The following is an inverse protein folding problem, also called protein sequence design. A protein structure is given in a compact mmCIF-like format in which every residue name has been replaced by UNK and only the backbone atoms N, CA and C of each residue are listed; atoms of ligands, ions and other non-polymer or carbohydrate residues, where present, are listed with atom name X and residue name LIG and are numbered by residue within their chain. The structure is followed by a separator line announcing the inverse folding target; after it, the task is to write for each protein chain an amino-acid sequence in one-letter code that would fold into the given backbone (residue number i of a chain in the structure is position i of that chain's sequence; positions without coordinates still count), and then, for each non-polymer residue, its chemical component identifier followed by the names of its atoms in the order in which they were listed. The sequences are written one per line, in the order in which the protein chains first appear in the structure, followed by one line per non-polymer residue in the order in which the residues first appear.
data_IF_205136436636
#
_entry.id   IF_205136436636
#
_cell.length_a   1.000
_cell.length_b   1.000
_cell.length_c   1.000
_cell.angle_alpha   90.00
_cell.angle_beta   90.00
_cell.angle_gamma   90.00
#
_symmetry.space_group_name_H-M   'P 1'
#
loop_
_entity.id
_entity.type
_entity.pdbx_description
1 polymer ?
#
# COMPACT_ATOMS: atom_id res chain seq x y z
N UNK A 1 -14.07 7.24 17.07
CA UNK A 1 -14.15 6.15 18.05
C UNK A 1 -15.26 6.08 18.94
N UNK A 2 -16.00 4.97 18.41
CA UNK A 2 -17.25 5.08 20.17
C UNK A 2 -16.10 4.50 21.00
N UNK A 3 -16.97 4.47 22.38
CA UNK A 3 -16.32 3.76 23.42
C UNK A 3 -15.69 2.55 23.04
N UNK A 4 -16.87 1.27 23.17
CA UNK A 4 -16.49 -0.27 22.82
C UNK A 4 -15.49 -0.84 21.98
N UNK A 5 -15.08 0.51 20.56
CA UNK A 5 -13.72 0.50 20.07
C UNK A 5 -12.71 0.82 21.09
N UNK A 6 -12.49 1.65 21.60
CA UNK A 6 -11.28 2.40 22.35
C UNK A 6 -11.05 1.43 23.74
N UNK A 7 -12.31 0.07 24.03
CA UNK A 7 -12.19 -0.12 25.08
C UNK A 7 -11.16 -1.58 24.41
N UNK A 8 -11.65 -2.31 23.63
CA UNK A 8 -11.16 -3.08 22.78
C UNK A 8 -10.01 -2.98 22.23
N UNK A 9 -9.32 -1.69 21.42
CA UNK A 9 -8.18 -1.14 21.36
C UNK A 9 -7.06 -1.02 22.52
N UNK A 10 -7.36 -1.11 23.63
CA UNK A 10 -6.84 -0.79 24.58
C UNK A 10 -6.40 -1.72 25.43
N UNK A 11 -7.43 -3.22 25.29
CA UNK A 11 -7.21 -3.96 25.84
C UNK A 11 -7.18 -4.60 27.60
N UNK A 12 -7.91 -3.31 28.03
CA UNK A 12 -8.13 -3.10 29.35
C UNK A 12 -9.50 -2.99 29.57
N UNK A 13 -10.10 -3.61 30.58
CA UNK A 13 -11.45 -3.06 31.27
C UNK A 13 -11.35 -2.11 32.06
N UNK A 14 -10.13 -1.47 32.50
CA UNK A 14 -10.01 -0.62 33.63
C UNK A 14 -11.11 0.43 33.64
N UNK A 15 -11.75 1.00 34.96
CA UNK A 15 -11.70 2.80 35.63
C UNK A 15 -10.93 3.72 34.58
N UNK A 16 -9.81 3.50 34.82
CA UNK A 16 -8.51 4.28 35.08
C UNK A 16 -8.31 4.68 33.35
N UNK A 17 -8.49 3.82 32.15
CA UNK A 17 -8.21 4.29 30.98
C UNK A 17 -9.59 5.03 30.49
N UNK A 18 -10.85 5.20 31.12
CA UNK A 18 -11.93 5.46 30.50
C UNK A 18 -11.84 6.83 31.25
N UNK A 19 -11.63 7.30 32.40
CA UNK A 19 -10.88 8.38 33.04
C UNK A 19 -9.90 9.07 32.47
N UNK A 20 -8.84 8.29 31.82
CA UNK A 20 -7.80 9.33 30.86
C UNK A 20 -8.58 9.63 29.70
N UNK A 21 -9.44 8.71 29.08
CA UNK A 21 -10.56 8.97 27.81
C UNK A 21 -11.10 10.68 28.03
N UNK A 22 -11.30 10.99 29.37
CA UNK A 22 -12.78 11.92 29.80
C UNK A 22 -11.68 12.56 30.75
N UNK A 23 -10.09 12.81 30.72
CA UNK A 23 -9.54 13.34 30.94
C UNK A 23 -9.23 14.18 29.75
N UNK A 24 -8.59 13.69 28.86
CA UNK A 24 -8.20 14.42 27.62
C UNK A 24 -9.76 15.08 27.02
N UNK A 25 -10.78 15.03 27.04
CA UNK A 25 -12.06 15.13 26.72
C UNK A 25 -12.32 16.06 27.61
N UNK A 26 -12.30 16.61 29.11
CA UNK A 26 -12.12 17.34 29.87
C UNK A 26 -10.93 18.75 29.27
N UNK A 27 -9.96 18.22 28.93
CA UNK A 27 -8.81 19.68 28.31
C UNK A 27 -9.30 19.43 26.65
N UNK A 28 -10.28 19.40 26.31
CA UNK A 28 -10.38 19.82 24.96
C UNK A 28 -9.21 19.02 24.01
N UNK A 29 -8.58 18.07 24.40
CA UNK A 29 -7.79 17.18 22.87
C UNK A 29 -8.71 16.70 22.11
N UNK A 30 -9.54 15.90 22.90
CA UNK A 30 -10.47 15.27 21.73
C UNK A 30 -12.20 15.84 22.26
N UNK A 31 -12.87 15.64 21.43
CA UNK A 31 -14.22 15.64 21.46
C UNK A 31 -15.24 14.58 21.97
N UNK A 32 -16.24 14.68 22.16
CA UNK A 32 -17.56 13.97 21.86
C UNK A 32 -18.46 14.58 21.24
N UNK A 33 -18.40 13.66 20.15
CA UNK A 33 -18.98 14.27 18.83
C UNK A 33 -20.55 14.02 18.95
N UNK A 34 -21.50 12.93 20.17
CA UNK A 34 -22.66 12.50 20.00
C UNK A 34 -22.72 11.94 21.68
N UNK A 35 -24.17 11.63 22.02
CA UNK A 35 -24.61 11.21 22.95
C UNK A 35 -24.34 9.93 22.88
N UNK A 36 -24.08 8.94 21.56
CA UNK A 36 -23.23 7.73 21.98
C UNK A 36 -21.96 7.51 22.49
N UNK A 37 -21.41 8.33 22.77
CA UNK A 37 -20.02 8.72 23.39
C UNK A 37 -18.67 8.48 22.26
N UNK A 38 -19.35 8.65 20.92
CA UNK A 38 -18.19 8.57 19.50
C UNK A 38 -17.10 9.97 19.81
N UNK A 39 -15.89 9.89 19.97
CA UNK A 39 -14.73 10.34 20.29
C UNK A 39 -14.30 10.96 18.83
N UNK A 40 -13.70 12.04 18.81
CA UNK A 40 -12.82 12.54 17.97
C UNK A 40 -12.17 13.51 18.12
N UNK A 41 -10.58 13.52 17.51
CA UNK A 41 -9.49 14.69 17.41
C UNK A 41 -10.30 16.17 17.52
N UNK A 42 -10.33 16.89 18.28
CA UNK A 42 -10.99 18.44 18.06
C UNK A 42 -10.23 18.61 16.81
N UNK A 43 -8.98 18.52 16.76
CA UNK A 43 -8.07 19.23 15.44
C UNK A 43 -7.43 18.35 14.80
N UNK A 44 -7.95 18.05 13.61
CA UNK A 44 -6.95 17.16 12.61
C UNK A 44 -5.89 17.09 12.45
N UNK A 45 -5.03 18.26 12.34
CA UNK A 45 -4.18 18.80 11.69
C UNK A 45 -3.07 18.45 13.02
N UNK A 46 -3.35 19.05 14.11
CA UNK A 46 -2.83 18.86 15.55
C UNK A 46 -2.72 16.81 16.06
N UNK A 47 -4.06 16.46 15.22
CA UNK A 47 -3.62 14.88 15.61
C UNK A 47 -2.77 13.76 14.45
N UNK A 48 -2.56 14.63 13.62
CA UNK A 48 -1.53 14.19 12.27
C UNK A 48 -0.60 14.47 12.47
N UNK A 49 -0.09 15.74 12.65
CA UNK A 49 1.25 16.05 13.61
C UNK A 49 1.49 14.65 14.80
N UNK A 50 0.86 14.50 15.83
CA UNK A 50 1.24 13.89 16.85
C UNK A 50 1.47 12.29 16.37
N UNK A 51 0.37 11.61 15.48
CA UNK A 51 1.03 10.61 14.83
C UNK A 51 2.07 10.51 13.73
N UNK A 52 2.49 11.48 13.24
CA UNK A 52 3.75 11.58 12.89
C UNK A 52 5.07 11.78 13.56
N UNK A 53 4.80 12.29 14.47
CA UNK A 53 5.92 13.23 15.78
C UNK A 53 6.69 11.81 15.90
N UNK A 54 8.09 12.07 16.06
CA UNK A 54 9.07 10.71 16.42
C UNK A 54 8.56 10.64 17.78
N UNK A 55 8.51 11.09 18.75
CA UNK A 55 8.38 11.15 20.21
C UNK A 55 7.23 10.13 20.04
N UNK A 56 6.19 9.75 19.21
CA UNK A 56 5.49 8.85 19.66
C UNK A 56 5.19 7.68 18.66
N UNK A 57 6.64 7.59 17.79
CA UNK A 57 6.64 6.78 17.23
C UNK A 57 7.11 4.92 17.94
N UNK A 58 7.66 5.30 18.96
CA UNK A 58 7.66 4.29 19.91
C UNK A 58 6.47 3.48 20.18
N UNK A 59 5.58 4.23 20.14
CA UNK A 59 3.82 3.70 21.08
C UNK A 59 2.93 3.39 19.57
N UNK A 60 3.41 3.65 18.32
CA UNK A 60 2.74 3.36 17.29
C UNK A 60 2.65 1.59 16.84
N UNK A 61 3.25 0.89 17.57
CA UNK A 61 3.35 -0.39 17.51
C UNK A 61 1.68 -1.31 18.07
N UNK A 62 2.04 -0.61 19.74
CA UNK A 62 0.57 -1.24 20.63
C UNK A 62 -0.09 -0.13 19.61
N UNK A 63 -0.55 1.15 19.81
CA UNK A 63 -1.77 1.81 19.38
C UNK A 63 -2.42 1.08 17.78
N UNK A 64 -1.18 0.72 16.42
CA UNK A 64 -1.98 -0.25 15.59
C UNK A 64 -2.06 -1.12 15.69
N UNK A 65 -1.68 -2.30 17.07
CA UNK A 65 -1.91 -3.43 17.00
C UNK A 65 -3.77 -3.47 17.47
N UNK A 66 -4.06 -2.38 18.39
CA UNK A 66 -5.28 -2.35 19.36
C UNK A 66 -6.04 -2.02 18.39
N UNK A 67 -5.89 -1.02 17.39
CA UNK A 67 -6.77 0.14 16.67
C UNK A 67 -6.98 -1.10 15.64
N UNK A 68 -6.22 -1.70 15.15
CA UNK A 68 -6.28 -3.13 13.91
C UNK A 68 -7.55 -3.85 14.26
N UNK A 69 -6.73 -4.59 15.63
CA UNK A 69 -7.49 -5.99 16.94
C UNK A 69 -8.85 -5.64 16.79
N UNK A 70 -9.30 -3.94 17.13
CA UNK A 70 -10.97 -3.78 17.63
C UNK A 70 -11.89 -3.55 16.23
N UNK A 71 -10.92 -3.35 14.72
CA UNK A 71 -12.10 -3.03 14.06
C UNK A 71 -11.74 -4.07 13.41
N UNK A 72 -11.23 -5.15 13.06
CA UNK A 72 -10.92 -6.40 13.04
C UNK A 72 -12.33 -7.31 13.35
N UNK A 73 -12.14 -7.31 15.07
CA UNK A 73 -12.89 -7.52 15.38
C UNK A 73 -14.55 -7.60 15.12
N UNK A 74 -14.93 -6.74 14.86
CA UNK A 74 -16.06 -5.90 14.22
C UNK A 74 -16.53 -6.15 12.92
N UNK A 75 -15.78 -7.08 12.49
CA UNK A 75 -15.97 -7.02 10.73
C UNK A 75 -16.28 -8.25 10.40
N UNK A 76 -17.00 -9.61 9.12
CA UNK A 76 -17.26 -10.13 9.33
C UNK A 76 -17.49 -10.56 7.51
N UNK A 77 -17.25 -11.73 6.98
CA UNK A 77 -17.80 -12.03 5.74
C UNK A 77 -18.73 -11.51 4.97
N UNK A 78 -19.67 -11.22 5.67
CA UNK A 78 -20.94 -10.88 5.15
C UNK A 78 -21.20 -9.49 5.00
N UNK A 79 -20.48 -8.91 5.86
CA UNK A 79 -20.35 -6.84 5.80
C UNK A 79 -19.82 -6.57 4.84
N UNK A 80 -21.03 -5.54 3.82
CA UNK A 80 -20.25 -4.94 2.98
C UNK A 80 -18.94 -4.29 3.04
N UNK A 81 -18.34 -4.15 2.16
CA UNK A 81 -16.95 -3.13 2.62
C UNK A 81 -17.16 -1.26 2.76
N UNK A 82 -18.28 -0.40 2.08
CA UNK A 82 -19.36 0.20 2.37
C UNK A 82 -19.15 0.71 3.75
N UNK A 83 -19.55 -0.59 4.73
CA UNK A 83 -19.76 -0.47 5.83
C UNK A 83 -18.38 0.45 6.78
N UNK A 84 -18.83 1.44 7.76
CA UNK A 84 -17.85 2.13 8.48
C UNK A 84 -16.81 1.25 9.34
N UNK A 85 -16.57 0.37 10.07
CA UNK A 85 -15.74 -0.90 10.46
C UNK A 85 -15.33 -1.35 9.31
N UNK A 86 -15.38 -1.59 8.27
CA UNK A 86 -14.84 -1.69 7.20
C UNK A 86 -13.76 -1.07 6.25
N UNK A 87 -14.30 0.49 6.26
CA UNK A 87 -13.50 1.66 6.01
C UNK A 87 -12.74 1.89 6.54
N UNK A 88 -12.59 1.81 7.55
CA UNK A 88 -11.79 1.85 8.98
C UNK A 88 -10.58 1.00 8.92
N UNK A 89 -11.39 -0.26 8.77
CA UNK A 89 -10.36 -1.15 9.22
C UNK A 89 -8.83 -1.20 7.53
N UNK A 90 -9.61 -0.68 6.53
CA UNK A 90 -9.10 -0.48 4.90
C UNK A 90 -7.91 0.50 5.40
N UNK A 91 -8.25 1.38 6.09
CA UNK A 91 -7.28 2.57 6.41
C UNK A 91 -6.19 1.96 7.26
N UNK A 92 -6.48 1.52 8.34
CA UNK A 92 -5.28 1.32 8.92
C UNK A 92 -4.69 -0.83 8.88
N UNK A 93 -5.05 -1.19 7.60
CA UNK A 93 -4.35 -1.98 7.02
C UNK A 93 -3.89 -1.89 5.59
N UNK A 94 -3.60 -0.64 5.34
CA UNK A 94 -2.91 -0.38 4.19
C UNK A 94 -1.45 0.04 4.34
N UNK A 95 -0.94 -0.67 3.88
CA UNK A 95 0.59 -0.75 4.07
C UNK A 95 1.16 0.23 4.27
N UNK A 96 0.69 1.46 3.11
CA UNK A 96 1.72 2.62 2.75
C UNK A 96 1.19 3.16 4.10
N UNK A 97 0.41 3.55 4.88
CA UNK A 97 -0.29 4.25 6.28
C UNK A 97 0.55 3.82 7.01
N UNK A 98 0.66 2.15 7.08
CA UNK A 98 1.45 1.74 8.10
C UNK A 98 3.13 2.16 8.00
N UNK A 99 3.83 2.41 7.13
CA UNK A 99 5.08 2.32 6.68
C UNK A 99 5.35 3.88 6.67
N UNK A 100 4.49 5.13 6.77
CA UNK A 100 4.34 6.35 6.87
C UNK A 100 4.71 6.57 8.94
N UNK A 101 3.83 6.05 9.09
CA UNK A 101 3.89 5.83 11.09
C UNK A 101 5.03 4.34 11.93
N UNK A 102 4.66 3.89 11.21
CA UNK A 102 5.82 2.73 12.03
C UNK A 102 7.33 2.01 11.12
N UNK A 103 7.61 1.26 11.55
CA UNK A 103 8.88 0.33 10.76
C UNK A 103 7.89 -0.46 10.35
N UNK A 104 8.29 -1.61 9.45
CA UNK A 104 8.20 -2.47 8.65
C UNK A 104 7.87 -4.06 9.32
N UNK A 105 8.79 -4.19 10.37
CA UNK A 105 8.52 -5.00 11.61
C UNK A 105 7.06 -4.63 12.11
N UNK A 106 7.04 -3.58 12.82
CA UNK A 106 5.90 -3.56 13.82
C UNK A 106 4.68 -3.88 12.35
N UNK A 107 4.59 -3.27 10.83
CA UNK A 107 3.55 -3.56 10.44
C UNK A 107 3.54 -5.25 10.16
N UNK A 108 4.42 -6.15 9.99
CA UNK A 108 4.32 -7.81 10.15
C UNK A 108 3.67 -8.11 11.41
N UNK A 109 4.06 -7.53 12.31
CA UNK A 109 3.48 -8.16 13.74
C UNK A 109 2.03 -7.48 13.83
N UNK A 110 1.70 -6.65 13.46
CA UNK A 110 0.28 -6.03 13.16
C UNK A 110 -0.54 -7.00 12.54
N UNK A 111 -0.16 -7.29 11.35
CA UNK A 111 -0.84 -8.29 10.57
C UNK A 111 -0.94 -9.61 10.96
N UNK A 112 0.26 -10.38 11.95
CA UNK A 112 -0.17 -11.54 12.56
C UNK A 112 -0.82 -11.54 13.67
N UNK A 113 -0.94 -10.49 14.29
CA UNK A 113 -2.02 -10.51 15.32
C UNK A 113 -3.73 -10.34 15.06
N UNK A 114 -3.95 -9.58 13.67
CA UNK A 114 -5.00 -10.24 13.48
C UNK A 114 -5.45 -11.26 12.43
N UNK A 115 -4.19 -12.04 11.95
CA UNK A 115 -4.67 -13.18 10.51
C UNK A 115 -5.33 -13.69 11.28
N UNK A 116 -5.85 -14.75 12.77
CA UNK A 116 -6.82 -15.47 13.12
C UNK A 116 -8.23 -14.97 12.99
N UNK A 117 -8.44 -13.56 12.67
CA UNK A 117 -9.67 -12.89 12.57
C UNK A 117 -9.84 -12.57 11.03
N UNK A 118 -8.74 -12.13 10.43
CA UNK A 118 -8.80 -11.34 9.02
C UNK A 118 -8.48 -12.66 7.55
N UNK A 119 -7.56 -14.13 8.34
CA UNK A 119 -7.20 -14.91 7.22
C UNK A 119 -8.22 -15.27 5.93
N UNK A 120 -9.46 -14.71 6.35
CA UNK A 120 -10.85 -15.32 5.02
C UNK A 120 -10.67 -14.06 4.20
N UNK A 121 -9.81 -12.92 4.44
CA UNK A 121 -10.15 -11.84 4.01
C UNK A 121 -8.90 -11.48 2.84
N UNK A 122 -9.53 -11.19 1.43
CA UNK A 122 -8.58 -10.78 0.23
C UNK A 122 -6.96 -9.76 0.36
N UNK A 123 -8.63 -8.82 1.14
CA UNK A 123 -7.70 -7.27 1.13
C UNK A 123 -6.85 -7.67 2.30
N UNK A 124 -6.75 -8.35 3.45
CA UNK A 124 -5.57 -8.46 4.36
C UNK A 124 -4.95 -8.63 3.82
N UNK A 125 -4.85 -9.78 2.88
CA UNK A 125 -3.10 -10.82 2.65
C UNK A 125 -2.68 -10.10 1.29
N UNK A 126 -3.56 -9.13 0.75
CA UNK A 126 -3.04 -8.50 -0.37
C UNK A 126 -2.26 -7.15 0.47
N UNK A 127 -2.79 -6.40 1.83
CA UNK A 127 -1.74 -5.61 2.34
C UNK A 127 -0.40 -6.03 2.50
N UNK A 128 -1.13 -7.56 3.34
CA UNK A 128 0.18 -8.13 3.52
C UNK A 128 1.42 -8.34 2.82
N UNK A 129 0.74 -8.38 1.70
CA UNK A 129 1.81 -9.06 0.67
C UNK A 129 2.86 -7.81 -0.05
N UNK A 130 1.75 -6.42 -0.19
CA UNK A 130 2.02 -5.39 -0.57
C UNK A 130 3.43 -4.83 0.07
N UNK A 131 3.45 -4.45 1.65
CA UNK A 131 4.35 -4.86 2.49
C UNK A 131 5.58 -5.14 2.51
N UNK A 132 5.37 -6.85 2.12
CA UNK A 132 6.82 -7.47 1.66
C UNK A 132 7.20 -7.47 0.76
N UNK A 133 6.60 -6.82 -0.91
CA UNK A 133 7.15 -6.05 -2.37
C UNK A 133 7.56 -5.09 -1.75
N UNK A 134 6.89 -4.19 -1.18
CA UNK A 134 7.20 -2.76 -0.61
C UNK A 134 9.29 -2.88 -0.34
N UNK A 135 8.84 -3.53 1.18
CA UNK A 135 10.50 -3.40 1.94
C UNK A 135 10.77 -4.53 1.88
N UNK A 136 10.49 -5.96 2.06
CA UNK A 136 10.84 -7.22 2.79
C UNK A 136 10.89 -8.26 1.49
N UNK A 137 10.83 -9.38 1.88
CA UNK A 137 11.25 -10.66 1.09
C UNK A 137 10.13 -11.27 -0.31
N UNK A 138 10.29 -11.14 -0.87
CA UNK A 138 10.12 -11.49 -2.61
C UNK A 138 9.16 -12.67 -2.27
N UNK A 139 9.75 -13.49 -1.66
CA UNK A 139 9.22 -15.04 -1.44
C UNK A 139 7.64 -15.13 -0.98
N UNK A 140 7.64 -14.22 0.31
CA UNK A 140 6.58 -14.05 1.81
C UNK A 140 5.75 -13.49 0.47
N UNK A 141 5.92 -12.32 0.07
CA UNK A 141 5.24 -11.83 -0.61
C UNK A 141 4.65 -12.43 -1.84
N UNK A 142 4.97 -13.44 -2.03
CA UNK A 142 4.18 -14.31 -3.42
C UNK A 142 3.32 -15.34 -2.37
N UNK A 143 3.90 -15.60 -1.53
CA UNK A 143 2.72 -16.23 -0.37
C UNK A 143 1.85 -15.98 -0.36
N UNK A 144 1.72 -14.83 0.04
CA UNK A 144 0.49 -13.48 0.55
C UNK A 144 -0.40 -13.58 -0.69
N UNK A 145 0.62 -13.04 -1.66
CA UNK A 145 -0.20 -12.68 -2.65
C UNK A 145 -1.31 -14.43 -3.34
N UNK A 146 -0.25 -15.39 -3.56
CA UNK A 146 -1.35 -17.12 -3.76
C UNK A 146 -2.57 -17.16 -2.61
N UNK A 147 -2.38 -16.74 -1.49
CA UNK A 147 -3.36 -16.91 -0.68
C UNK A 147 -5.00 -15.56 -1.08
N UNK A 148 -4.12 -14.11 -1.26
CA UNK A 148 -4.96 -13.26 -1.69
C UNK A 148 -5.64 -13.88 -2.61
N UNK A 149 -5.21 -14.10 -4.02
CA UNK A 149 -5.63 -14.86 -5.12
C UNK A 149 -6.82 -15.72 -4.93
N UNK A 150 -6.58 -16.90 -4.28
CA UNK A 150 -6.73 -18.15 -3.98
C UNK A 150 -8.19 -18.06 -3.60
N UNK A 151 -8.18 -16.80 -2.56
CA UNK A 151 -9.67 -15.96 -1.74
C UNK A 151 -10.37 -15.10 -3.07
N UNK A 152 -9.70 -14.18 -4.01
CA UNK A 152 -10.72 -13.73 -4.65
C UNK A 152 -9.68 -13.45 -6.31
N UNK A 153 -10.02 -14.84 -6.80
CA UNK A 153 -9.54 -14.92 -8.51
C UNK A 153 -9.57 -13.43 -9.16
N UNK A 154 -8.46 -12.93 -9.92
CA UNK A 154 -9.03 -11.94 -10.80
C UNK A 154 -9.53 -10.66 -10.51
N UNK A 155 -8.84 -10.14 -8.57
CA UNK A 155 -9.14 -9.04 -8.15
C UNK A 155 -7.84 -8.37 -8.62
N UNK A 156 -8.37 -6.84 -9.10
CA UNK A 156 -7.87 -6.46 -10.12
C UNK A 156 -6.21 -5.51 -9.03
N UNK A 157 -6.77 -5.45 -7.74
CA UNK A 157 -6.19 -5.00 -7.01
C UNK A 157 -4.95 -5.58 -6.70
N UNK A 158 -5.43 -7.37 -6.52
CA UNK A 158 -4.04 -8.21 -6.24
C UNK A 158 -3.31 -8.49 -7.69
N UNK A 159 -4.17 -8.53 -8.81
CA UNK A 159 -3.01 -8.81 -10.10
C UNK A 159 -2.25 -7.34 -10.29
N UNK A 160 -2.49 -6.06 -9.95
CA UNK A 160 -2.14 -5.35 -10.13
C UNK A 160 -0.73 -5.70 -9.40
N UNK A 161 -0.89 -5.97 -7.95
CA UNK A 161 0.57 -6.12 -7.35
C UNK A 161 1.17 -7.69 -7.18
N UNK A 162 0.76 -8.43 -8.01
CA UNK A 162 0.94 -9.77 -8.61
C UNK A 162 2.20 -9.07 -9.96
N UNK A 163 1.79 -8.44 -10.75
CA UNK A 163 2.70 -7.72 -11.46
C UNK A 163 3.78 -6.92 -11.24
N UNK A 164 3.15 -5.98 -9.87
CA UNK A 164 4.70 -5.47 -9.28
C UNK A 164 5.56 -6.06 -8.66
N UNK A 165 5.47 -7.34 -8.26
CA UNK A 165 5.99 -8.51 -7.46
C UNK A 165 6.61 -9.24 -8.55
N UNK A 166 6.62 -9.85 -10.16
CA UNK A 166 7.32 -9.64 -10.96
C UNK A 166 8.53 -9.19 -11.33
N UNK A 167 7.69 -7.57 -11.59
CA UNK A 167 8.45 -6.53 -12.80
C UNK A 167 9.85 -6.19 -11.63
N UNK A 168 9.66 -6.25 -10.03
CA UNK A 168 10.40 -6.22 -8.82
C UNK A 168 11.16 -7.44 -8.57
N UNK A 169 10.80 -8.39 -8.84
CA UNK A 169 12.03 -9.69 -8.67
C UNK A 169 12.51 -9.51 -10.04
N UNK A 170 12.86 -9.30 -11.27
CA UNK A 170 12.72 -9.54 -12.14
C UNK A 170 14.35 -7.82 -12.53
N UNK A 171 13.76 -6.88 -11.69
CA UNK A 171 14.87 -5.74 -11.90
C UNK A 171 15.89 -5.77 -10.05
N UNK A 172 15.78 -6.58 -9.25
CA UNK A 172 16.47 -7.12 -8.00
C UNK A 172 17.45 -8.27 -8.77
N UNK A 173 17.13 -9.66 -9.70
CA UNK A 173 18.05 -10.23 -9.98
C UNK A 173 18.01 -10.22 -11.42
N UNK A 174 18.55 -9.65 -12.02
CA UNK A 174 18.64 -9.14 -13.76
C UNK A 174 18.94 -10.39 -14.02
N UNK A 175 20.37 -11.43 -13.71
CA UNK A 175 20.84 -12.13 -14.31
C UNK A 175 20.46 -13.41 -13.91
N UNK A 176 19.19 -13.16 -13.18
CA UNK A 176 18.37 -14.92 -13.13
C UNK A 176 17.79 -15.45 -14.67
N UNK A 177 17.62 -16.64 -14.92
CA UNK A 177 17.53 -16.96 -15.84
C UNK A 177 16.08 -17.13 -16.33
N UNK A 178 15.12 -16.58 -15.22
CA UNK A 178 13.35 -15.77 -15.81
C UNK A 178 13.47 -14.82 -15.44
N UNK A 179 14.14 -14.20 -15.72
CA UNK A 179 14.41 -12.54 -14.95
C UNK A 179 13.68 -11.86 -16.19
N UNK A 180 13.68 -12.13 -17.47
CA UNK A 180 13.22 -11.80 -18.98
C UNK A 180 11.81 -12.07 -18.74
N UNK A 181 11.25 -13.08 -18.13
CA UNK A 181 9.75 -13.54 -18.47
C UNK A 181 9.35 -13.17 -17.52
N UNK A 182 9.48 -12.86 -15.92
CA UNK A 182 9.04 -12.24 -14.97
C UNK A 182 8.91 -10.62 -15.42
N UNK A 183 9.32 -10.09 -16.40
CA UNK A 183 9.46 -8.61 -16.54
C UNK A 183 8.54 -8.50 -17.88
N UNK A 184 8.05 -9.94 -18.47
CA UNK A 184 7.35 -9.68 -19.96
C UNK A 184 6.31 -10.15 -19.23
N UNK A 185 5.99 -10.86 -18.42
CA UNK A 185 4.70 -11.51 -17.75
C UNK A 185 3.99 -10.50 -16.96
N UNK A 186 4.74 -9.79 -16.00
CA UNK A 186 4.45 -8.96 -15.36
C UNK A 186 3.91 -7.20 -15.91
N UNK A 187 4.45 -6.81 -17.22
CA UNK A 187 4.61 -5.95 -17.87
C UNK A 187 2.86 -6.08 -18.59
N UNK A 188 2.94 -7.39 -19.56
CA UNK A 188 1.85 -7.89 -20.31
C UNK A 188 0.14 -7.59 -18.86
N UNK A 189 0.28 -7.97 -18.34
CA UNK A 189 -0.75 -7.97 -17.20
C UNK A 189 -0.91 -6.56 -16.37
N UNK A 190 -0.01 -5.76 -16.40
CA UNK A 190 -0.67 -4.31 -16.05
C UNK A 190 -0.66 -3.81 -17.84
N UNK A 191 0.04 -4.04 -19.01
CA UNK A 191 -1.33 -3.23 -20.02
C UNK A 191 -2.45 -3.92 -20.15
N UNK A 192 -2.70 -5.09 -20.17
CA UNK A 192 -3.90 -5.87 -20.20
C UNK A 192 -4.95 -4.74 -19.12
N UNK A 193 -4.49 -4.66 -17.50
CA UNK A 193 -5.30 -3.79 -16.52
C UNK A 193 -5.45 -2.42 -16.92
N UNK A 194 -4.48 -1.37 -17.55
CA UNK A 194 -4.55 -0.91 -18.15
C UNK A 194 -5.65 -0.36 -18.82
N UNK A 195 -5.63 -1.54 -20.06
CA UNK A 195 -6.29 -1.46 -20.91
C UNK A 195 -8.23 -1.38 -20.48
N UNK A 196 -8.25 -2.41 -19.60
CA UNK A 196 -9.42 -2.80 -19.14
C UNK A 196 -10.31 -1.19 -17.87
N UNK A 197 -9.11 -1.13 -17.33
CA UNK A 197 -9.26 0.45 -16.21
C UNK A 197 -8.78 1.27 -16.13
N UNK A 198 -7.50 1.53 -16.89
CA UNK A 198 -6.46 2.50 -16.76
C UNK A 198 -7.27 4.22 -17.07
N UNK A 199 -8.61 4.05 -17.64
CA UNK A 199 -9.10 5.43 -17.14
C UNK A 199 -9.95 5.38 -16.08
N UNK A 200 -10.04 5.08 -14.60
CA UNK A 200 -10.40 5.09 -13.34
C UNK A 200 -9.36 4.73 -12.64
N UNK A 201 -8.15 3.96 -12.86
CA UNK A 201 -7.13 3.39 -12.02
C UNK A 201 -5.62 4.12 -12.38
N UNK A 202 -5.20 4.93 -11.69
CA UNK A 202 -3.89 5.63 -12.24
C UNK A 202 -2.77 4.32 -11.82
N UNK A 203 -2.77 3.61 -10.67
CA UNK A 203 -1.94 2.51 -10.41
C UNK A 203 -1.11 2.24 -11.20
N UNK A 204 -1.44 1.01 -12.27
CA UNK A 204 -1.16 0.12 -13.19
C UNK A 204 -0.41 0.99 -13.82
N UNK A 205 -0.64 2.19 -14.38
CA UNK A 205 0.26 2.99 -14.99
C UNK A 205 1.68 3.30 -14.23
N UNK A 206 1.42 3.62 -12.89
CA UNK A 206 2.41 3.78 -12.06
C UNK A 206 3.60 2.77 -11.69
N UNK A 207 2.65 1.71 -11.82
CA UNK A 207 3.61 0.56 -11.32
C UNK A 207 4.17 0.05 -12.44
N UNK A 208 3.80 -0.02 -13.52
CA UNK A 208 4.22 -0.22 -14.99
C UNK A 208 5.48 0.63 -15.08
N UNK A 209 5.43 2.38 -15.17
CA UNK A 209 6.56 3.16 -15.50
C UNK A 209 7.37 2.67 -14.76
N UNK A 210 7.45 3.07 -12.81
CA UNK A 210 8.23 2.62 -12.02
C UNK A 210 9.47 1.60 -11.84
N UNK A 211 8.33 0.49 -12.19
CA UNK A 211 9.21 -0.67 -12.34
C UNK A 211 10.12 -1.15 -13.95
N UNK A 212 9.29 -0.60 -14.54
CA UNK A 212 9.73 -0.67 -16.14
C UNK A 212 11.09 0.39 -15.94
N UNK A 213 11.19 1.54 -15.18
CA UNK A 213 12.41 1.95 -15.34
C UNK A 213 13.79 1.75 -14.53
N UNK A 214 13.20 1.26 -13.57
CA UNK A 214 13.53 0.48 -12.52
C UNK A 214 14.24 -1.03 -13.13
N UNK A 215 13.72 -1.93 -13.96
CA UNK A 215 14.45 -2.67 -15.26
C UNK A 215 15.31 -2.53 -15.69
N UNK A 216 14.58 -1.16 -16.27
CA UNK A 216 15.51 -0.55 -17.84
C UNK A 216 17.09 -0.18 -17.02
N UNK A 217 17.01 0.44 -15.68
CA UNK A 217 18.13 0.98 -15.11
C UNK A 217 19.24 -0.63 -14.56
N UNK A 218 18.64 -1.46 -14.33
CA UNK A 218 19.10 -2.65 -13.84
C UNK A 218 19.68 -4.15 -14.66
N UNK A 219 18.81 -4.12 -15.76
CA UNK A 219 19.31 -4.84 -17.17
C UNK A 219 20.03 -4.56 -17.65
N UNK A 220 20.83 -5.99 -17.90
CA UNK A 220 21.74 -6.10 -19.14
C UNK A 220 21.31 -5.99 -20.55
N UNK A 221 20.11 -5.52 -21.18
CA UNK A 221 20.02 -5.08 -22.15
C UNK A 221 20.82 -3.96 -23.09
N UNK A 222 20.94 -4.48 -24.73
CA UNK A 222 21.30 -3.14 -25.40
C UNK A 222 21.00 -2.01 -25.22
N UNK A 223 21.25 -1.06 -25.54
CA UNK A 223 21.34 0.46 -25.69
C UNK A 223 19.75 0.88 -26.32
N UNK A 224 19.59 0.13 -27.54
CA UNK A 224 18.75 0.34 -28.35
C UNK A 224 17.43 -0.38 -27.97
N UNK A 225 17.71 -1.71 -27.69
CA UNK A 225 16.45 -2.12 -26.88
C UNK A 225 16.20 -1.36 -25.39
N UNK A 226 16.75 -0.82 -24.48
CA UNK A 226 16.36 -0.03 -23.36
C UNK A 226 16.24 1.17 -24.08
N UNK A 227 16.35 1.96 -25.11
CA UNK A 227 15.86 3.48 -25.79
C UNK A 227 14.69 2.63 -26.06
N UNK A 228 14.04 1.73 -26.65
CA UNK A 228 12.76 1.05 -27.40
C UNK A 228 11.70 1.52 -25.79
N UNK A 229 12.18 0.85 -24.91
CA UNK A 229 11.66 0.11 -23.93
C UNK A 229 11.10 1.16 -23.10
N UNK A 230 12.10 2.03 -22.97
CA UNK A 230 12.23 3.53 -22.14
C UNK A 230 10.89 4.44 -22.97
N UNK A 231 10.99 4.31 -24.53
CA UNK A 231 10.04 5.10 -25.16
C UNK A 231 8.64 5.09 -24.79
N UNK A 232 8.57 3.75 -24.80
CA UNK A 232 7.10 2.53 -24.76
C UNK A 232 6.55 2.74 -23.29
N UNK A 233 7.24 3.04 -22.16
CA UNK A 233 6.99 3.26 -20.83
C UNK A 233 6.48 4.83 -20.95
N UNK A 234 7.59 5.67 -21.60
CA UNK A 234 7.42 6.64 -21.91
C UNK A 234 5.62 7.11 -22.08
N UNK A 235 5.55 6.73 -23.32
CA UNK A 235 4.16 6.86 -23.90
C UNK A 235 2.81 6.46 -23.07
N UNK A 236 3.36 5.14 -22.62
CA UNK A 236 2.12 4.89 -21.65
C UNK A 236 1.84 5.70 -20.42
N UNK A 237 3.17 5.92 -19.97
CA UNK A 237 2.71 7.06 -18.85
C UNK A 237 2.25 7.81 -18.78
N UNK A 238 2.63 8.80 -20.25
CA UNK A 238 1.59 9.63 -20.45
C UNK A 238 0.70 9.84 -20.73
N UNK A 239 0.40 8.68 -21.13
CA UNK A 239 -1.51 8.32 -21.65
C UNK A 239 -1.91 8.06 -19.98
N UNK A 240 -1.41 7.74 -19.29
CA UNK A 240 -1.64 7.57 -17.75
C UNK A 240 -2.09 8.95 -17.30
N UNK A 241 -0.91 9.97 -17.26
CA UNK A 241 -1.37 11.46 -16.93
C UNK A 241 -2.12 12.06 -17.79
N UNK A 242 -2.60 12.15 -19.03
CA UNK A 242 -3.95 12.43 -19.83
C UNK A 242 -5.13 12.16 -18.97
N UNK A 243 -5.22 10.70 -18.41
CA UNK A 243 -6.46 10.40 -17.84
C UNK A 243 -6.63 10.90 -16.42
N UNK A 244 -5.56 10.97 -16.03
CA UNK A 244 -5.49 11.62 -14.41
C UNK A 244 -4.77 12.40 -14.18
N UNK A 245 -4.84 13.61 -14.36
CA UNK A 245 -4.35 14.83 -14.75
C UNK A 245 -3.53 15.40 -13.36
N UNK A 246 -4.42 14.92 -12.17
CA UNK A 246 -3.88 15.31 -10.96
C UNK A 246 -3.11 14.58 -10.21
N UNK A 247 -2.41 13.59 -10.49
CA UNK A 247 -1.94 12.04 -9.85
C UNK A 247 0.02 13.00 -10.24
N UNK A 248 0.23 13.33 -9.41
CA UNK A 248 1.86 14.00 -8.69
C UNK A 248 2.66 12.97 -9.16
N UNK A 249 2.59 11.57 -8.55
CA UNK A 249 3.37 10.59 -8.86
C UNK A 249 3.44 10.31 -10.26
N UNK A 250 2.17 10.05 -10.85
CA UNK A 250 2.26 9.86 -12.77
C UNK A 250 3.40 11.30 -13.28
N UNK A 251 2.96 12.57 -12.55
CA UNK A 251 3.64 13.57 -13.14
C UNK A 251 5.60 13.14 -13.28
N UNK A 252 5.54 12.66 -12.25
CA UNK A 252 6.90 13.03 -11.74
C UNK A 252 7.54 11.90 -12.39
N UNK A 253 7.24 10.70 -12.27
CA UNK A 253 7.48 9.90 -13.58
C UNK A 253 7.62 9.76 -14.87
N UNK A 254 6.81 10.82 -15.17
CA UNK A 254 6.99 10.60 -16.83
C UNK A 254 8.00 11.72 -16.88
N UNK A 255 9.02 12.68 -16.18
CA UNK A 255 9.60 13.32 -15.96
C UNK A 255 11.02 12.43 -15.41
N UNK A 256 10.91 11.79 -15.41
CA UNK A 256 12.19 10.63 -14.59
C UNK A 256 12.34 9.69 -15.88
N UNK A 257 11.64 9.07 -16.69
CA UNK A 257 11.17 8.16 -17.40
C UNK A 257 11.67 8.89 -18.79
N UNK A 258 11.60 10.28 -19.06
CA UNK A 258 11.89 11.44 -20.55
C UNK A 258 13.39 11.70 -19.76
N UNK A 259 13.70 11.93 -18.89
CA UNK A 259 15.08 11.95 -18.02
C UNK A 259 15.96 10.90 -18.62
N UNK A 260 15.70 9.55 -18.39
CA UNK A 260 16.41 8.01 -18.45
C UNK A 260 16.61 8.29 -20.20
N UNK A 261 15.63 8.34 -20.95
CA UNK A 261 15.50 8.38 -22.20
C UNK A 261 16.41 9.06 -22.88
N UNK A 262 16.68 10.58 -22.66
CA UNK A 262 17.58 11.52 -23.14
C UNK A 262 18.75 11.13 -22.55
N UNK A 263 19.16 10.49 -21.22
CA UNK A 263 20.27 9.94 -21.16
C UNK A 263 21.01 8.64 -21.93
N UNK A 264 20.38 7.98 -22.74
CA UNK A 264 20.34 6.81 -23.19
C UNK A 264 21.01 7.47 -24.81
N UNK A 265 20.39 8.78 -25.31
CA UNK A 265 21.40 9.66 -26.74
C UNK A 265 22.71 9.89 -26.47
N UNK A 266 22.27 10.59 -25.10
CA UNK A 266 24.35 11.57 -24.75
C UNK A 266 24.86 10.49 -24.92
N UNK A 267 25.18 8.77 -24.32
CA UNK A 267 25.54 8.22 -24.11
C UNK A 267 26.42 7.37 -25.14
N UNK A 268 26.83 8.22 -26.80
CA UNK A 268 27.32 7.83 -27.99
C UNK A 268 28.97 9.07 -27.71
N UNK A 269 30.17 8.36 -27.49
CA UNK A 269 30.73 7.84 -28.81
C UNK A 269 31.35 6.43 -27.69
N UNK A 270 31.18 5.00 -28.41
CA UNK A 270 32.63 4.21 -28.38
C UNK A 270 32.49 3.74 -30.34
#
# INVERSE_FOLDING_TARGET
MDRQEIILACGSLGNEMLDAVESLARRNVITRRDIHSNYGARHRVIADEIVHAMEFRQYMATVLEGVCFAFASGVNSGLPRSNRQWRRLIRFLNHQFILQVATPDVGRHVYENVEKILHWDYHYWLQRASLEVEQGDLNLATNFLDQARSISPGERLIETEYAYLLIKRASKSPEHGNAEEWFAEGRKYLEELIAQTGSRDSYPYHVLGSQGLAWARQAKIPVLEKRELLKELMEIVKSGVSFHPRSEDLQTLAKDLEKEWLLTAVVQPE
#
